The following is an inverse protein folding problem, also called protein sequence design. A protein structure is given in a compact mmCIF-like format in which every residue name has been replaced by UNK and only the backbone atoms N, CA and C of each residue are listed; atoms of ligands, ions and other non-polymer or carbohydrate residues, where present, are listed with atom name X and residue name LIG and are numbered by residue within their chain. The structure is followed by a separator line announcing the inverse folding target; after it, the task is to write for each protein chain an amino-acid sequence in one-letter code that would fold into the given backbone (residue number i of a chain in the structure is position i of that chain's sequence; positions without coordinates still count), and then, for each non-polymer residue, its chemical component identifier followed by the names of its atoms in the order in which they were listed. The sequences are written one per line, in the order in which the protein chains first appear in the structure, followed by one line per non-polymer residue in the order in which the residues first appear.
data_IF_715586172986
#
_entry.id   IF_715586172986
#
_cell.length_a   1.000
_cell.length_b   1.000
_cell.length_c   1.000
_cell.angle_alpha   90.00
_cell.angle_beta   90.00
_cell.angle_gamma   90.00
#
_symmetry.space_group_name_H-M   'P 1'
#
loop_
_entity.id
_entity.type
_entity.pdbx_description
1 polymer ?
#
# COMPACT_ATOMS: atom_id res chain seq x y z
N UNK A 1 -7.80 -11.53 21.35
CA UNK A 1 -8.07 -10.70 20.17
C UNK A 1 -7.86 -12.11 18.82
N UNK A 2 -9.47 -12.11 18.56
CA UNK A 2 -10.07 -12.67 17.45
C UNK A 2 -9.65 -12.28 15.81
N UNK A 3 -8.85 -13.53 14.91
CA UNK A 3 -8.79 -13.02 13.83
C UNK A 3 -9.37 -11.89 12.71
N UNK A 4 -10.94 -12.21 13.04
CA UNK A 4 -11.51 -10.94 12.64
C UNK A 4 -11.48 -9.67 13.24
N UNK A 5 -11.31 -9.39 14.49
CA UNK A 5 -10.86 -8.28 15.01
C UNK A 5 -9.66 -7.51 14.67
N UNK A 6 -8.24 -8.73 14.14
CA UNK A 6 -7.13 -8.17 14.25
C UNK A 6 -7.25 -7.36 12.58
N UNK A 7 -7.96 -8.57 11.36
CA UNK A 7 -8.40 -8.14 9.97
C UNK A 7 -8.60 -6.81 9.86
N UNK A 8 -9.82 -6.34 10.71
CA UNK A 8 -10.37 -5.52 11.35
C UNK A 8 -9.40 -3.61 11.58
N UNK A 9 -9.18 -4.33 11.96
CA UNK A 9 -8.06 -3.34 12.58
C UNK A 9 -6.97 -2.89 11.61
N UNK A 10 -6.44 -3.98 10.65
CA UNK A 10 -5.50 -3.91 10.00
C UNK A 10 -5.82 -3.08 8.45
N UNK A 11 -7.39 -3.26 8.59
CA UNK A 11 -8.03 -2.34 7.47
C UNK A 11 -8.36 -1.09 7.73
N UNK A 12 -8.78 -0.78 8.70
CA UNK A 12 -8.99 0.26 9.56
C UNK A 12 -7.67 1.45 9.82
N UNK A 13 -6.78 0.91 10.76
CA UNK A 13 -5.89 1.75 11.28
C UNK A 13 -4.49 1.91 10.03
N UNK A 14 -3.78 0.48 9.74
CA UNK A 14 -3.31 0.63 8.69
C UNK A 14 -2.64 1.40 7.43
N UNK A 15 -3.78 1.32 6.73
CA UNK A 15 -3.71 2.82 5.60
C UNK A 15 -3.63 4.11 5.76
N UNK A 16 -4.69 4.42 7.26
CA UNK A 16 -4.26 5.39 7.74
C UNK A 16 -3.18 6.30 8.49
N UNK A 17 -2.78 5.34 8.89
CA UNK A 17 -1.46 5.39 9.81
C UNK A 17 -0.48 5.52 8.79
N UNK A 18 -0.14 4.49 7.77
CA UNK A 18 0.88 4.80 6.44
C UNK A 18 0.72 6.07 5.61
N UNK A 19 -0.60 6.59 5.36
CA UNK A 19 -0.74 8.02 4.78
C UNK A 19 -0.11 9.24 5.37
N UNK A 20 -0.75 9.02 6.98
CA UNK A 20 -0.25 10.05 7.96
C UNK A 20 1.20 10.11 7.87
N UNK A 21 2.22 8.89 8.06
CA UNK A 21 3.61 8.66 7.44
C UNK A 21 3.98 9.23 6.61
N UNK A 22 3.72 8.82 5.60
CA UNK A 22 4.02 8.93 4.40
C UNK A 22 3.89 10.64 3.83
N UNK A 23 2.61 11.46 3.89
CA UNK A 23 2.07 12.17 3.79
C UNK A 23 2.29 13.67 4.37
N UNK A 24 2.60 13.16 5.48
CA UNK A 24 2.40 14.39 6.54
C UNK A 24 3.82 14.17 7.49
N UNK A 25 3.96 13.31 8.15
CA UNK A 25 5.19 12.83 9.24
C UNK A 25 6.54 13.26 8.20
N UNK A 26 6.69 12.40 7.40
CA UNK A 26 7.79 12.48 7.12
C UNK A 26 8.46 13.79 5.99
N UNK A 27 7.44 14.61 5.12
CA UNK A 27 7.91 15.42 4.40
C UNK A 27 8.41 16.44 6.16
N UNK A 28 7.45 16.56 7.08
CA UNK A 28 7.86 17.70 7.88
C UNK A 28 8.56 17.57 8.81
N UNK A 29 9.31 15.71 8.99
CA UNK A 29 10.44 16.23 10.09
C UNK A 29 11.87 15.47 9.28
N UNK A 30 11.57 15.47 7.87
CA UNK A 30 12.88 15.00 6.77
C UNK A 30 13.00 16.07 6.18
N UNK A 31 12.01 16.85 5.61
CA UNK A 31 11.88 17.76 4.93
C UNK A 31 12.12 17.26 3.48
N UNK A 32 11.75 18.26 2.23
CA UNK A 32 11.36 17.66 0.47
C UNK A 32 12.68 17.49 0.10
N UNK A 33 12.48 16.76 -0.80
CA UNK A 33 13.31 17.06 -2.14
C UNK A 33 13.16 18.27 -3.43
N UNK A 34 13.70 19.21 -3.49
CA UNK A 34 13.70 20.20 -4.32
C UNK A 34 13.02 19.86 -5.93
N UNK A 35 11.89 20.53 -5.72
CA UNK A 35 10.73 19.95 -6.94
C UNK A 35 11.58 20.51 -8.17
N UNK A 36 11.33 19.21 -9.21
CA UNK A 36 11.30 19.79 -10.90
C UNK A 36 12.90 18.92 -11.15
N UNK A 37 13.34 17.91 -10.04
CA UNK A 37 14.33 17.05 -9.83
C UNK A 37 14.04 15.87 -10.76
N UNK A 38 14.79 15.45 -12.16
CA UNK A 38 14.06 13.91 -12.52
C UNK A 38 14.85 12.85 -12.92
N UNK A 39 14.69 11.44 -12.77
CA UNK A 39 15.61 10.82 -13.07
C UNK A 39 16.80 10.20 -11.48
N UNK A 40 17.64 10.65 -12.09
CA UNK A 40 19.25 10.46 -11.76
C UNK A 40 19.43 11.69 -10.79
N UNK A 41 19.00 12.99 -10.62
CA UNK A 41 19.41 13.83 -9.90
C UNK A 41 18.43 14.19 -8.59
N UNK A 42 16.91 12.92 -9.04
CA UNK A 42 15.99 13.12 -7.81
C UNK A 42 16.49 11.97 -6.63
N UNK A 43 16.91 10.88 -7.43
CA UNK A 43 17.31 10.09 -6.28
C UNK A 43 18.77 10.35 -5.43
N UNK A 44 19.77 11.13 -6.02
CA UNK A 44 20.60 11.77 -5.64
C UNK A 44 20.23 13.06 -4.19
N UNK A 45 19.54 13.56 -4.64
CA UNK A 45 18.82 14.18 -3.69
C UNK A 45 18.36 13.63 -2.57
N UNK A 46 17.69 12.99 -3.05
CA UNK A 46 16.49 12.00 -1.52
C UNK A 46 17.59 11.11 -0.69
N UNK A 47 19.12 10.63 -1.66
CA UNK A 47 19.83 10.04 -0.29
C UNK A 47 20.57 10.92 0.38
N UNK A 48 20.40 11.92 0.00
CA UNK A 48 21.65 13.23 0.40
C UNK A 48 20.74 13.42 1.43
N UNK A 49 19.65 13.91 1.60
CA UNK A 49 18.44 14.03 2.75
C UNK A 49 18.23 13.21 3.79
N UNK A 50 18.31 12.14 3.20
CA UNK A 50 18.20 10.92 3.94
C UNK A 50 19.31 10.33 5.11
N UNK A 51 20.73 10.57 4.26
CA UNK A 51 21.66 10.12 4.67
C UNK A 51 22.20 11.12 5.95
N UNK A 52 21.78 12.43 5.86
CA UNK A 52 22.41 13.80 6.62
C UNK A 52 21.27 13.31 8.43
N UNK A 53 19.98 12.45 7.80
CA UNK A 53 18.77 12.22 8.77
C UNK A 53 19.35 11.28 9.82
N UNK A 54 20.66 10.33 9.41
CA UNK A 54 20.98 9.35 10.67
C UNK A 54 19.96 8.28 10.44
N UNK A 55 19.46 7.90 11.57
CA UNK A 55 18.66 7.00 11.84
C UNK A 55 17.24 7.16 11.74
N UNK A 56 16.81 8.77 11.53
CA UNK A 56 15.33 9.04 11.31
C UNK A 56 14.42 8.69 10.44
N UNK A 57 14.99 8.60 8.89
CA UNK A 57 14.77 7.54 7.89
C UNK A 57 14.01 6.35 8.08
N UNK A 58 15.24 5.40 9.02
CA UNK A 58 14.46 3.98 9.17
C UNK A 58 13.61 4.12 9.85
N UNK A 59 13.37 4.95 11.26
CA UNK A 59 12.34 5.19 12.39
C UNK A 59 11.05 5.58 11.86
N UNK A 60 10.92 6.42 10.35
CA UNK A 60 9.52 6.88 9.79
C UNK A 60 9.27 5.51 8.73
N UNK A 61 10.33 5.22 8.05
CA UNK A 61 9.86 4.37 6.76
C UNK A 61 9.51 2.84 6.95
N UNK A 62 10.19 2.61 7.91
CA UNK A 62 10.16 0.99 8.37
C UNK A 62 8.44 0.78 9.14
N UNK A 63 7.99 1.98 9.96
CA UNK A 63 7.02 1.49 10.45
C UNK A 63 5.46 1.65 9.32
N UNK A 64 5.54 2.25 8.27
CA UNK A 64 5.25 3.08 7.29
C UNK A 64 4.59 1.70 6.55
N UNK A 65 6.13 0.98 6.04
CA UNK A 65 5.49 -0.10 5.32
C UNK A 65 5.47 -1.17 5.93
N UNK A 66 5.37 -1.11 7.24
CA UNK A 66 4.66 -2.58 8.10
C UNK A 66 3.29 -1.97 8.12
N UNK A 67 2.76 -0.90 7.59
CA UNK A 67 1.35 -0.49 7.67
C UNK A 67 1.06 -1.22 6.22
N UNK A 68 1.25 -0.83 5.32
CA UNK A 68 1.60 -0.75 3.60
C UNK A 68 1.41 -2.62 4.12
N UNK A 69 2.24 -3.17 4.25
CA UNK A 69 2.28 -4.88 4.42
C UNK A 69 0.61 -5.45 5.33
N UNK A 70 0.35 -4.79 6.40
CA UNK A 70 -0.61 -4.71 7.23
C UNK A 70 -1.88 -5.14 6.54
N UNK A 71 -1.74 -3.70 5.54
CA UNK A 71 -2.74 -3.20 4.81
C UNK A 71 -3.38 -4.42 3.82
N UNK A 72 -2.48 -4.83 3.23
CA UNK A 72 -2.57 -5.74 1.88
C UNK A 72 -2.91 -7.19 2.41
N UNK A 73 -1.71 -7.55 3.79
CA UNK A 73 -2.64 -9.17 4.57
C UNK A 73 -4.01 -8.78 4.95
N UNK A 74 -4.81 -7.66 5.53
CA UNK A 74 -6.04 -7.48 5.71
C UNK A 74 -6.85 -7.24 4.61
N UNK A 75 -6.36 -7.10 3.31
CA UNK A 75 -6.99 -6.80 2.17
C UNK A 75 -7.56 -8.86 1.56
N UNK A 76 -6.15 -8.97 1.85
CA UNK A 76 -5.88 -10.69 1.44
C UNK A 76 -6.79 -11.80 2.52
N UNK A 77 -6.83 -11.09 3.49
CA UNK A 77 -7.55 -11.83 4.31
C UNK A 77 -9.43 -11.75 4.02
N UNK A 78 -9.88 -10.16 3.81
CA UNK A 78 -11.19 -9.77 3.50
C UNK A 78 -11.51 -11.16 2.33
N UNK A 79 -10.85 -11.37 1.12
CA UNK A 79 -10.83 -12.47 0.22
C UNK A 79 -10.75 -13.53 0.38
N UNK A 80 -9.83 -13.84 1.34
CA UNK A 80 -9.87 -15.26 1.97
C UNK A 80 -11.21 -15.81 3.12
N UNK A 81 -12.20 -14.99 3.58
CA UNK A 81 -13.45 -14.78 3.85
C UNK A 81 -14.37 -14.75 3.68
N UNK A 82 -14.58 -14.64 2.20
CA UNK A 82 -15.52 -15.28 1.31
C UNK A 82 -16.08 -16.52 0.99
N UNK A 83 -16.81 -16.90 0.80
CA UNK A 83 -17.26 -18.55 1.01
C UNK A 83 -18.22 -18.75 -0.31
N UNK A 84 -19.20 -18.20 -0.24
CA UNK A 84 -20.38 -18.28 -1.41
C UNK A 84 -19.90 -17.58 -2.34
N UNK A 85 -20.87 -17.35 -3.50
CA UNK A 85 -20.76 -16.43 -4.95
C UNK A 85 -19.64 -16.04 -5.35
N UNK A 86 -19.37 -14.94 -4.23
CA UNK A 86 -17.35 -14.57 -4.13
C UNK A 86 -16.43 -15.16 -4.18
N UNK A 87 -16.44 -16.45 -3.99
CA UNK A 87 -15.14 -16.82 -2.91
C UNK A 87 -14.21 -17.05 -4.38
N UNK A 88 -14.41 -17.57 -5.47
CA UNK A 88 -13.26 -18.00 -6.32
C UNK A 88 -12.83 -16.12 -6.56
N UNK A 89 -13.19 -15.41 -6.92
CA UNK A 89 -12.47 -13.98 -6.51
C UNK A 89 -11.75 -13.08 -5.68
N UNK A 90 -12.44 -13.39 -4.69
CA UNK A 90 -12.27 -13.11 -3.31
C UNK A 90 -10.47 -13.99 -3.11
N UNK A 91 -10.37 -15.65 -3.12
CA UNK A 91 -9.27 -16.12 -3.41
C UNK A 91 -8.02 -15.70 -4.02
N UNK A 92 -8.54 -15.24 -5.69
CA UNK A 92 -7.46 -14.92 -6.31
C UNK A 92 -6.78 -13.57 -5.85
N UNK A 93 -8.16 -12.39 -5.49
CA UNK A 93 -7.41 -11.29 -5.12
C UNK A 93 -6.51 -11.47 -3.24
N UNK A 94 -6.58 -12.53 -3.19
CA UNK A 94 -5.81 -12.88 -1.70
C UNK A 94 -4.60 -13.25 -2.11
N UNK A 95 -4.59 -14.06 -3.02
CA UNK A 95 -3.49 -14.77 -3.74
C UNK A 95 -2.44 -13.28 -4.28
N UNK A 96 -3.19 -12.88 -4.93
CA UNK A 96 -1.99 -11.64 -5.59
C UNK A 96 -1.76 -10.29 -4.26
N UNK A 97 -2.64 -10.16 -3.47
CA UNK A 97 -1.90 -9.54 -2.29
C UNK A 97 -1.22 -10.29 -1.87
N UNK A 98 -1.12 -11.56 -1.17
CA UNK A 98 0.11 -12.50 -0.83
C UNK A 98 1.16 -11.77 -1.57
N UNK A 99 1.29 -11.99 -2.57
CA UNK A 99 2.50 -11.94 -3.11
C UNK A 99 2.99 -10.69 -3.25
N UNK A 100 1.64 -9.63 -3.65
CA UNK A 100 2.68 -8.26 -2.98
C UNK A 100 3.14 -7.56 -2.03
N UNK A 101 2.89 -8.55 -0.95
CA UNK A 101 3.71 -8.35 0.43
C UNK A 101 5.50 -8.12 0.04
N UNK A 102 5.85 -8.91 -1.00
CA UNK A 102 6.89 -9.22 -0.92
C UNK A 102 7.57 -8.17 -1.56
N UNK A 103 6.91 -6.90 -2.31
CA UNK A 103 7.64 -5.89 -3.38
C UNK A 103 7.72 -4.88 -2.11
N UNK A 104 7.45 -3.99 -0.86
CA UNK A 104 7.57 -3.19 -0.25
C UNK A 104 8.24 -3.50 0.97
N UNK A 105 8.90 -4.91 0.93
CA UNK A 105 9.39 -5.41 2.18
C UNK A 105 10.84 -5.16 1.43
N UNK A 106 11.40 -5.86 -0.02
CA UNK A 106 12.40 -5.63 -0.60
C UNK A 106 13.04 -4.63 -1.21
N UNK A 107 12.02 -4.06 -1.53
CA UNK A 107 12.51 -1.94 -1.82
C UNK A 107 12.97 -1.30 -1.20
N UNK A 108 12.00 -1.30 0.36
CA UNK A 108 12.37 -0.94 2.18
C UNK A 108 13.68 -1.52 2.03
N UNK A 109 14.28 -3.21 1.86
CA UNK A 109 15.78 -3.17 2.21
C UNK A 109 16.62 -2.82 1.29
N UNK A 110 16.12 -2.54 -0.10
CA UNK A 110 17.08 -1.71 -1.11
C UNK A 110 17.36 -0.52 -0.68
N UNK A 111 15.82 0.33 -0.91
CA UNK A 111 16.63 1.20 -0.12
C UNK A 111 17.18 2.24 0.66
N UNK A 112 17.06 1.04 2.10
CA UNK A 112 18.38 1.38 3.77
C UNK A 112 19.64 1.19 3.32
N UNK A 113 19.59 0.09 2.16
CA UNK A 113 20.90 -0.06 1.55
C UNK A 113 21.82 1.00 0.96
N UNK A 114 21.02 1.77 0.51
CA UNK A 114 21.61 2.82 -0.66
C UNK A 114 21.67 3.88 0.24
N UNK A 115 21.13 3.93 1.12
CA UNK A 115 21.25 5.03 2.14
C UNK A 115 22.69 4.81 2.76
N UNK A 116 23.09 3.89 3.46
CA UNK A 116 23.79 3.42 3.73
C UNK A 116 25.03 3.72 3.19
N UNK A 117 24.93 3.49 1.85
CA UNK A 117 26.16 2.93 0.82
C UNK A 117 26.61 4.40 0.09
N UNK A 118 25.42 5.29 0.51
CA UNK A 118 25.32 6.85 0.22
C UNK A 118 26.20 7.67 1.28
N UNK A 119 26.15 7.03 2.40
CA UNK A 119 26.99 7.82 3.99
C UNK A 119 28.31 7.48 3.70
N UNK A 120 28.51 6.40 3.21
CA UNK A 120 29.77 5.45 3.39
C UNK A 120 31.01 5.83 1.89
N UNK A 121 30.11 6.76 1.21
CA UNK A 121 30.70 7.70 -0.06
C UNK A 121 30.46 6.47 -1.42
N UNK A 122 29.83 5.87 -1.26
CA UNK A 122 29.57 4.57 -2.78
C UNK A 122 28.59 5.50 -3.50
N UNK A 123 29.06 6.37 -3.65
CA UNK A 123 27.19 7.47 -4.20
C UNK A 123 27.08 7.02 -5.65
N UNK A 124 27.74 6.58 -6.69
CA UNK A 124 26.73 5.89 -7.49
C UNK A 124 26.53 4.84 -7.64
N UNK A 125 27.00 3.59 -6.92
CA UNK A 125 26.47 2.77 -6.12
C UNK A 125 24.88 2.75 -5.67
N UNK A 126 25.00 3.35 -4.93
CA UNK A 126 23.95 3.86 -3.83
C UNK A 126 22.35 4.35 -4.71
N UNK A 127 23.25 5.31 -5.67
CA UNK A 127 21.85 5.90 -6.25
C UNK A 127 21.04 4.73 -7.09
N UNK A 128 21.97 4.08 -7.97
CA UNK A 128 21.36 3.01 -9.02
C UNK A 128 20.89 1.73 -7.93
N UNK A 129 21.21 1.33 -7.10
CA UNK A 129 20.31 0.43 -5.90
C UNK A 129 19.24 1.61 -5.31
N UNK A 130 19.40 2.36 -5.44
CA UNK A 130 17.68 3.28 -4.93
C UNK A 130 16.52 2.96 -6.19
N UNK A 131 17.25 3.37 -7.44
CA UNK A 131 16.21 3.21 -8.76
C UNK A 131 16.03 2.09 -8.95
N UNK A 132 16.57 1.15 -8.72
CA UNK A 132 16.09 -0.03 -8.68
C UNK A 132 15.15 -0.21 -7.55
N UNK A 133 15.58 0.05 -6.12
CA UNK A 133 14.05 -0.17 -5.29
C UNK A 133 13.09 0.07 -5.99
N UNK A 134 12.87 1.54 -6.27
CA UNK A 134 12.33 1.86 -7.29
C UNK A 134 11.19 1.63 -8.22
N UNK A 135 11.93 0.98 -9.19
CA UNK A 135 11.40 0.39 -10.18
C UNK A 135 11.26 -1.26 -9.84
N UNK A 136 11.46 -1.67 -8.51
CA UNK A 136 10.28 -2.92 -8.21
C UNK A 136 8.61 -2.17 -7.88
N UNK A 137 8.48 -1.36 -7.17
CA UNK A 137 7.64 -1.24 -7.11
C UNK A 137 6.76 -0.31 -8.22
N UNK A 138 7.33 0.06 -9.30
CA UNK A 138 5.92 0.99 -10.23
C UNK A 138 5.50 -0.95 -11.13
N UNK A 139 5.45 -1.85 -10.75
CA UNK A 139 4.52 -2.92 -10.94
C UNK A 139 3.84 -3.01 -10.04
N UNK A 140 3.70 -2.79 -8.69
CA UNK A 140 2.67 -3.29 -7.78
C UNK A 140 1.31 -2.18 -7.93
N UNK A 141 1.20 -1.25 -8.79
CA UNK A 141 -0.48 -0.34 -8.44
C UNK A 141 -1.09 -0.93 -9.76
N UNK A 142 -0.39 -1.72 -10.57
CA UNK A 142 -1.26 -2.35 -11.44
C UNK A 142 -1.82 -3.54 -11.03
N UNK A 143 -1.06 -4.58 -10.34
CA UNK A 143 -1.67 -5.43 -9.67
C UNK A 143 -2.45 -5.51 -8.32
N UNK A 144 -2.09 -4.40 -7.54
CA UNK A 144 -2.85 -3.97 -6.69
C UNK A 144 -4.06 -3.30 -7.20
N UNK A 145 -4.42 -3.19 -8.07
CA UNK A 145 -5.67 -2.29 -8.86
C UNK A 145 -6.67 -3.94 -9.29
N UNK A 146 -5.79 -5.06 -9.82
CA UNK A 146 -6.35 -6.10 -10.45
C UNK A 146 -6.43 -6.94 -9.35
N UNK A 147 -6.22 -6.82 -7.99
CA UNK A 147 -6.25 -7.47 -6.74
C UNK A 147 -8.10 -6.97 -5.85
N UNK A 148 -7.68 -5.26 -6.11
CA UNK A 148 -9.12 -4.89 -6.01
C UNK A 148 -10.22 -4.89 -6.14
N UNK A 149 -10.01 -4.49 -7.86
CA UNK A 149 -10.79 -4.79 -8.81
C UNK A 149 -11.97 -6.75 -8.66
N UNK A 150 -10.97 -7.90 -8.47
CA UNK A 150 -11.34 -9.00 -8.21
C UNK A 150 -12.06 -9.01 -6.86
N UNK A 151 -11.40 -8.65 -5.80
CA UNK A 151 -12.24 -8.53 -4.51
C UNK A 151 -13.36 -7.36 -4.53
N UNK A 152 -13.63 -6.65 -5.57
CA UNK A 152 -14.91 -5.59 -5.02
C UNK A 152 -15.81 -6.35 -6.16
N UNK A 153 -15.64 -6.95 -7.12
CA UNK A 153 -16.66 -8.48 -7.69
C UNK A 153 -17.17 -9.10 -7.05
N UNK A 154 -16.27 -9.94 -6.12
CA UNK A 154 -16.38 -11.06 -5.15
C UNK A 154 -17.33 -10.81 -4.02
N UNK A 155 -17.01 -9.14 -3.28
CA UNK A 155 -17.83 -8.79 -2.37
C UNK A 155 -19.58 -8.30 -3.05
N UNK A 156 -19.34 -7.49 -4.24
CA UNK A 156 -20.76 -8.09 -4.95
C UNK A 156 -21.52 -8.99 -5.42
N UNK A 157 -20.86 -10.12 -5.40
CA UNK A 157 -21.73 -11.45 -5.57
C UNK A 157 -22.07 -11.86 -4.28
N UNK A 158 -21.34 -11.48 -3.45
CA UNK A 158 -21.25 -12.59 -2.29
C UNK A 158 -22.67 -11.63 -1.11
N UNK A 159 -24.43 -11.74 -1.35
CA UNK A 159 -24.99 -11.20 -0.45
C UNK A 159 -24.37 -11.28 1.17
N UNK A 160 -24.62 -9.82 1.59
CA UNK A 160 -25.30 -10.02 3.08
C UNK A 160 -23.06 -10.03 3.38
N UNK A 161 -22.83 -10.01 2.91
CA UNK A 161 -21.07 -10.02 3.62
C UNK A 161 -20.42 -8.98 3.83
N UNK A 162 -20.48 -8.22 2.94
CA UNK A 162 -20.31 -5.79 3.02
C UNK A 162 -21.37 -5.60 2.59
N UNK A 163 -21.73 -4.16 2.45
CA UNK A 163 -22.94 -3.52 1.74
C UNK A 163 -21.64 -3.53 0.81
N UNK A 164 -22.97 -3.81 -0.55
CA UNK A 164 -22.96 -3.63 -1.88
C UNK A 164 -22.07 -2.23 -2.60
N UNK A 165 -22.31 -1.40 -1.84
CA UNK A 165 -21.10 -0.05 -2.27
C UNK A 165 -19.99 -0.28 -1.70
N UNK A 166 -19.57 -1.20 -0.86
CA UNK A 166 -18.43 -1.02 -0.83
C UNK A 166 -17.44 -2.23 -1.49
N UNK A 167 -18.40 -2.93 -2.11
CA UNK A 167 -17.55 -4.23 -2.63
C UNK A 167 -17.84 -3.16 -4.58
N UNK A 168 -18.65 -2.28 -5.10
CA UNK A 168 -18.46 -2.00 -5.97
C UNK A 168 -17.79 -0.34 -6.30
N UNK A 169 -17.30 0.12 -4.89
CA UNK A 169 -16.23 0.75 -5.03
C UNK A 169 -15.20 0.52 -5.33
N UNK A 170 -14.65 -0.85 -4.77
CA UNK A 170 -13.27 -1.35 -4.98
C UNK A 170 -13.37 -2.17 -6.23
N UNK A 171 -14.50 -2.97 -6.95
CA UNK A 171 -14.32 -2.95 -8.47
C UNK A 171 -14.30 -1.65 -9.03
N UNK A 172 -14.98 -0.65 -9.04
CA UNK A 172 -14.91 0.56 -9.75
C UNK A 172 -13.34 1.33 -9.93
N UNK A 173 -13.09 1.31 -8.73
CA UNK A 173 -11.86 1.67 -8.42
C UNK A 173 -10.72 0.74 -8.50
N UNK A 174 -10.60 -0.57 -8.86
CA UNK A 174 -9.45 -1.68 -9.28
C UNK A 174 -9.51 -1.18 -11.02
N UNK A 175 -10.72 -1.26 -11.35
CA UNK A 175 -10.84 -1.07 -12.98
C UNK A 175 -10.23 0.10 -13.38
N UNK A 176 -10.49 0.93 -12.69
CA UNK A 176 -10.01 2.29 -13.19
C UNK A 176 -8.49 2.62 -12.80
N UNK A 177 -7.93 2.02 -11.83
CA UNK A 177 -6.74 1.79 -11.35
C UNK A 177 -5.87 1.67 -12.61
N UNK A 178 -6.31 0.40 -13.25
CA UNK A 178 -5.35 -0.30 -14.36
C UNK A 178 -5.25 0.45 -15.54
N UNK A 179 -5.78 1.00 -15.89
CA UNK A 179 -5.65 2.83 -17.05
C UNK A 179 -4.98 4.01 -16.44
N UNK A 180 -5.30 4.16 -14.66
CA UNK A 180 -4.51 5.43 -13.78
C UNK A 180 -3.31 5.13 -13.77
N UNK A 181 -3.15 4.12 -13.76
CA UNK A 181 -1.51 3.54 -13.24
C UNK A 181 -0.69 3.83 -14.51
N UNK A 182 -1.00 3.59 -15.61
CA UNK A 182 -0.58 3.27 -17.32
C UNK A 182 -0.70 4.88 -17.50
N UNK A 183 -1.47 5.70 -17.42
CA UNK A 183 -1.84 6.80 -18.46
C UNK A 183 -2.16 7.86 -17.74
N UNK A 184 -2.54 8.04 -16.20
CA UNK A 184 -2.86 8.98 -15.18
C UNK A 184 -1.67 9.78 -14.99
N UNK A 185 -0.24 9.17 -14.52
CA UNK A 185 0.54 9.97 -13.58
C UNK A 185 0.03 10.10 -12.68
N UNK A 186 -0.15 11.40 -11.88
CA UNK A 186 -0.16 11.57 -10.69
C UNK A 186 -2.12 11.50 -10.11
N UNK A 187 -2.81 11.28 -11.53
CA UNK A 187 -4.35 10.89 -10.91
C UNK A 187 -4.49 9.95 -10.84
N UNK A 188 -3.21 8.62 -10.74
CA UNK A 188 -3.06 7.09 -10.07
C UNK A 188 -3.31 7.00 -9.08
N UNK A 189 -2.62 8.35 -8.54
CA UNK A 189 -2.43 8.07 -6.98
C UNK A 189 -3.84 8.54 -6.56
N UNK A 190 -3.98 9.30 -6.60
CA UNK A 190 -5.91 9.78 -6.28
C UNK A 190 -6.66 8.43 -6.76
N UNK A 191 -6.73 7.56 -7.14
CA UNK A 191 -7.29 6.37 -7.59
C UNK A 191 -6.84 5.77 -6.54
N UNK A 192 -5.39 5.32 -6.55
CA UNK A 192 -5.05 4.11 -5.17
C UNK A 192 -5.50 4.92 -3.64
N UNK A 193 -5.80 6.01 -3.62
CA UNK A 193 -5.91 6.85 -2.41
C UNK A 193 -7.77 6.16 -2.10
N UNK A 194 -8.63 5.92 -3.13
CA UNK A 194 -10.01 5.74 -3.47
C UNK A 194 -9.88 4.33 -3.06
N UNK A 195 -9.04 3.24 -3.06
CA UNK A 195 -9.14 1.86 -3.24
C UNK A 195 -8.76 1.42 -1.37
N UNK A 196 -7.79 2.47 -0.79
CA UNK A 196 -7.44 2.81 0.66
C UNK A 196 -8.95 3.31 1.39
N UNK A 197 -9.67 4.11 0.99
CA UNK A 197 -10.76 4.38 1.64
C UNK A 197 -12.14 3.13 1.58
N UNK A 198 -11.60 2.39 0.74
CA UNK A 198 -12.97 1.19 0.33
C UNK A 198 -12.22 0.36 1.77
N UNK A 199 -10.73 -0.24 1.73
CA UNK A 199 -10.38 -0.85 2.57
C UNK A 199 -10.90 -0.97 4.04
N UNK A 200 -10.38 0.79 4.32
CA UNK A 200 -11.22 1.25 5.92
C UNK A 200 -12.41 1.42 6.02
N UNK A 201 -13.35 1.56 4.78
CA UNK A 201 -14.86 1.40 5.51
C UNK A 201 -14.99 -0.37 5.38
N UNK A 202 -14.71 -0.97 4.80
CA UNK A 202 -14.76 -2.67 5.08
C UNK A 202 -14.19 -2.70 6.19
N UNK A 203 -12.90 -2.40 6.85
CA UNK A 203 -12.45 -2.54 8.44
C UNK A 203 -13.81 -2.05 10.09
N UNK A 204 -14.00 -1.03 8.98
CA UNK A 204 -15.02 0.06 9.84
C UNK A 204 -16.77 -1.11 10.20
N UNK A 205 -16.74 -1.62 8.76
CA UNK A 205 -17.89 -2.20 9.18
C UNK A 205 -17.54 -3.91 9.88
N UNK A 206 -17.17 -4.20 9.84
CA UNK A 206 -16.64 -5.81 10.56
C UNK A 206 -16.38 -5.50 12.01
N UNK A 207 -15.86 -3.69 12.12
CA UNK A 207 -16.04 -3.76 14.09
C UNK A 207 -17.42 -3.78 14.03
N UNK A 208 -18.57 -2.76 13.49
CA UNK A 208 -19.65 -2.54 13.86
C UNK A 208 -20.44 -3.95 14.11
N UNK A 209 -20.40 -4.87 12.91
CA UNK A 209 -21.07 -5.91 13.27
C UNK A 209 -20.74 -6.72 14.79
N UNK A 210 -19.59 -6.80 15.12
CA UNK A 210 -19.50 -7.36 16.12
C UNK A 210 -19.86 -6.96 17.71
N UNK A 211 -19.99 -5.48 17.20
CA UNK A 211 -20.81 -4.73 18.35
C UNK A 211 -22.11 -5.34 18.64
N UNK A 212 -22.58 -5.73 17.92
CA UNK A 212 -24.01 -5.98 17.36
C UNK A 212 -24.11 -8.17 17.94
N UNK A 213 -22.99 -8.22 17.97
CA UNK A 213 -22.71 -10.02 18.32
C UNK A 213 -22.82 -9.97 19.82
N UNK A 214 -23.01 -8.53 20.71
CA UNK A 214 -22.73 -9.07 22.11
C UNK A 214 -24.12 -8.56 22.62
#
# INVERSE_FOLDING_TARGET
MSIRTLNALMLTVCPVLMLLIWMVLEPLVMGDVESGLEGRAQFAAYLELNSDAGALPYLINVPATFCLVATMLGIAFLGRSLQGSGAAFGSLSAAIFTVLIAIPIVGMGLSMTAMEWFGDGHIETAITVDMVAEAIFMGMPVFWALGIALLGLGLVMEKGFLPIWIGGLMLVSGLAGIPGVLALGEAGFLIWLVTLIAAVASGVVLLMRRGQEQ
#
